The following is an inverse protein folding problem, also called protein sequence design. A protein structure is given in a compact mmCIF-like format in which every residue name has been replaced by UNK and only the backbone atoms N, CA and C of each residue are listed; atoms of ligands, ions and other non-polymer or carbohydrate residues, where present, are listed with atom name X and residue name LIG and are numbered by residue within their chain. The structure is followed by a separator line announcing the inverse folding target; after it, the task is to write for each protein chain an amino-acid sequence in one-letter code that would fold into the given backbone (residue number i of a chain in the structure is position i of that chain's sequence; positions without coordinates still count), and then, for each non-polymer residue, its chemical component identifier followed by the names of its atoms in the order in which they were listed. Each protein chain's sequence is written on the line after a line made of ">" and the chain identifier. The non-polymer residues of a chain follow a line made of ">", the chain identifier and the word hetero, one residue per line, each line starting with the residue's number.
data_IF_222124472162
#
_entry.id   IF_222124472162
#
_cell.length_a   1.000
_cell.length_b   1.000
_cell.length_c   1.000
_cell.angle_alpha   90.00
_cell.angle_beta   90.00
_cell.angle_gamma   90.00
#
_symmetry.space_group_name_H-M   'P 1'
#
loop_
_entity.id
_entity.type
_entity.pdbx_description
1 polymer ?
#
# COMPACT_ATOMS: atom_id res chain seq x y z
N UNK A 1 -15.78 23.47 17.72
CA UNK A 1 -14.43 23.32 18.32
C UNK A 1 -14.29 22.03 17.15
N UNK A 2 -13.32 22.14 16.25
CA UNK A 2 -13.21 21.62 15.05
C UNK A 2 -11.89 21.50 15.24
N UNK A 3 -11.43 19.87 15.57
CA UNK A 3 -9.93 19.62 15.84
C UNK A 3 -9.08 19.92 14.70
N UNK A 4 -8.75 20.57 14.18
CA UNK A 4 -8.03 20.93 13.27
C UNK A 4 -6.56 19.77 13.42
N UNK A 5 -6.79 18.26 13.06
CA UNK A 5 -5.58 17.26 12.72
C UNK A 5 -4.53 18.13 11.69
N UNK A 6 -3.60 17.92 12.58
CA UNK A 6 -2.57 18.44 11.47
C UNK A 6 -2.54 17.15 10.80
N UNK A 7 -1.90 17.85 9.03
CA UNK A 7 -1.08 17.11 8.38
C UNK A 7 -0.36 15.67 8.27
N UNK A 8 0.42 16.25 9.20
CA UNK A 8 1.54 15.36 10.06
C UNK A 8 1.14 14.23 10.71
N UNK A 9 -0.10 14.46 11.72
CA UNK A 9 -0.47 13.86 12.71
C UNK A 9 -1.38 12.97 11.58
N UNK A 10 -2.28 13.41 10.51
CA UNK A 10 -2.82 12.75 9.80
C UNK A 10 -1.97 11.25 9.05
N UNK A 11 -0.94 12.18 8.54
CA UNK A 11 -0.19 10.94 7.40
C UNK A 11 0.45 9.75 8.71
N UNK A 12 0.85 10.30 9.23
CA UNK A 12 1.13 9.16 10.38
C UNK A 12 0.62 8.03 10.99
N UNK A 13 -0.77 8.86 11.41
CA UNK A 13 -2.02 7.66 11.59
C UNK A 13 -2.19 7.12 10.17
N UNK A 14 -1.82 7.37 9.32
CA UNK A 14 -2.58 6.13 7.70
C UNK A 14 -1.54 5.69 7.77
N UNK A 15 -0.13 6.06 7.98
CA UNK A 15 0.95 4.91 7.99
C UNK A 15 1.07 3.58 9.11
N UNK A 16 0.55 4.22 10.20
CA UNK A 16 0.49 3.11 11.32
C UNK A 16 -0.82 2.16 11.08
N UNK A 17 -2.16 2.45 10.57
CA UNK A 17 -3.06 1.88 9.77
C UNK A 17 -2.53 0.52 8.64
N UNK A 18 -1.73 1.49 8.37
CA UNK A 18 -0.69 0.97 7.10
C UNK A 18 0.13 -0.25 7.32
N UNK A 19 0.59 -0.07 8.68
CA UNK A 19 1.56 -1.46 8.92
C UNK A 19 0.70 -1.96 9.71
N UNK A 20 -0.52 -1.64 10.40
CA UNK A 20 -1.33 -2.74 11.07
C UNK A 20 -1.64 -3.85 10.06
N UNK A 21 -2.56 -3.47 8.93
CA UNK A 21 -2.97 -4.17 7.85
C UNK A 21 -1.70 -4.88 7.13
N UNK A 22 -0.39 -4.29 6.77
CA UNK A 22 0.60 -5.37 6.59
C UNK A 22 1.39 -6.13 7.47
N UNK A 23 0.45 -6.17 9.06
CA UNK A 23 1.27 -7.71 9.77
C UNK A 23 0.07 -8.63 9.79
N UNK A 24 -0.68 -8.35 8.98
CA UNK A 24 -2.01 -9.51 8.70
C UNK A 24 -1.41 -10.61 7.86
N UNK A 25 -1.31 -11.77 8.47
CA UNK A 25 -0.37 -12.85 8.11
C UNK A 25 -1.70 -13.28 6.18
N UNK A 26 -2.81 -13.19 7.00
CA UNK A 26 -3.80 -13.03 5.43
C UNK A 26 -3.51 -12.35 4.22
N UNK A 27 -3.53 -10.79 4.57
CA UNK A 27 -2.74 -9.64 3.33
C UNK A 27 -1.76 -9.84 3.20
N UNK A 28 -0.67 -10.50 4.04
CA UNK A 28 0.62 -10.13 3.58
C UNK A 28 1.26 -11.58 2.73
N UNK A 29 0.45 -12.54 2.80
CA UNK A 29 0.56 -13.71 1.33
C UNK A 29 0.14 -13.98 0.39
N UNK A 30 -0.77 -12.05 0.31
CA UNK A 30 -1.13 -12.23 -1.68
C UNK A 30 -0.56 -11.54 -2.21
N UNK A 31 -0.25 -12.41 -3.62
CA UNK A 31 1.13 -12.07 -3.95
C UNK A 31 1.21 -10.42 -4.55
N UNK A 32 -0.31 -9.60 -4.58
CA UNK A 32 -0.42 -8.29 -4.89
C UNK A 32 0.41 -7.48 -3.75
N UNK A 33 0.73 -7.66 -2.81
CA UNK A 33 0.65 -6.92 -1.38
C UNK A 33 2.45 -6.87 -1.64
N UNK A 34 2.93 -5.73 -0.72
CA UNK A 34 4.22 -5.24 -0.72
C UNK A 34 4.67 -5.87 0.36
N UNK A 35 5.77 -6.90 0.97
CA UNK A 35 6.26 -7.42 1.96
C UNK A 35 6.63 -6.40 3.34
N UNK A 36 5.86 -5.72 4.25
CA UNK A 36 6.44 -5.17 5.05
C UNK A 36 7.93 -6.08 5.81
N UNK A 37 9.16 -5.49 5.87
CA UNK A 37 10.09 -5.87 6.95
C UNK A 37 9.78 -5.28 8.35
N UNK A 38 10.20 -4.34 8.33
CA UNK A 38 10.05 -3.93 9.34
C UNK A 38 9.64 -2.46 9.32
N UNK A 39 9.53 -1.80 10.71
CA UNK A 39 8.98 -0.54 10.92
C UNK A 39 9.65 0.35 12.33
N UNK A 40 10.10 1.94 12.66
CA UNK A 40 10.20 1.98 13.42
C UNK A 40 9.10 3.28 13.91
N UNK A 41 9.09 3.63 15.07
CA UNK A 41 8.68 4.82 15.88
C UNK A 41 9.05 5.35 16.82
N UNK A 42 9.92 5.95 16.50
CA UNK A 42 10.75 6.68 17.51
C UNK A 42 11.03 8.45 17.49
N UNK A 43 11.49 8.59 18.67
CA UNK A 43 12.11 10.38 18.72
C UNK A 43 10.83 11.34 17.69
N UNK A 44 9.76 11.04 17.65
CA UNK A 44 9.22 11.51 16.47
C UNK A 44 8.68 11.26 15.01
N UNK A 45 9.35 10.60 14.73
CA UNK A 45 9.77 10.09 13.27
C UNK A 45 9.55 8.61 13.33
N UNK A 46 8.50 8.43 11.81
CA UNK A 46 8.32 6.90 12.25
C UNK A 46 8.28 6.90 9.99
N UNK A 47 9.46 5.36 10.36
CA UNK A 47 10.08 4.88 9.59
C UNK A 47 9.52 3.49 8.88
N UNK A 48 9.10 3.07 7.72
CA UNK A 48 8.52 1.66 6.96
C UNK A 48 10.08 0.94 6.21
N UNK A 49 10.31 -0.08 6.44
CA UNK A 49 10.79 -0.96 5.13
C UNK A 49 9.81 -2.11 4.30
N UNK A 50 9.88 -2.00 3.11
CA UNK A 50 9.53 -3.00 2.36
C UNK A 50 10.17 -3.73 1.43
N UNK A 51 10.02 -5.19 1.71
CA UNK A 51 10.84 -5.58 0.63
C UNK A 51 10.31 -5.61 -1.02
N UNK A 52 10.21 -4.74 -2.13
CA UNK A 52 9.83 -4.54 -3.03
C UNK A 52 10.84 -5.73 -4.44
N UNK A 53 9.63 -6.32 -4.89
CA UNK A 53 10.10 -7.34 -5.67
C UNK A 53 10.47 -6.52 -7.52
N UNK A 54 9.94 -5.17 -7.44
CA UNK A 54 10.40 -4.54 -8.61
C UNK A 54 11.09 -3.60 -8.60
N UNK A 55 12.06 -3.08 -9.58
CA UNK A 55 12.62 -1.88 -9.65
C UNK A 55 12.47 -0.39 -9.81
N UNK A 56 11.05 -0.18 -9.48
CA UNK A 56 10.55 0.81 -9.99
C UNK A 56 9.27 0.61 -9.18
N UNK A 57 8.35 1.93 -9.49
CA UNK A 57 6.64 1.90 -9.20
C UNK A 57 6.16 1.97 -10.66
N UNK A 58 4.79 1.69 -10.85
CA UNK A 58 4.37 1.24 -11.93
C UNK A 58 4.22 3.05 -12.86
N UNK A 59 3.89 4.01 -11.81
CA UNK A 59 4.21 5.33 -12.45
C UNK A 59 5.27 5.58 -13.10
N UNK A 60 6.30 5.31 -12.72
CA UNK A 60 7.82 5.46 -13.21
C UNK A 60 7.92 4.16 -14.06
N UNK A 61 7.72 3.15 -14.18
CA UNK A 61 7.54 2.48 -15.47
C UNK A 61 7.23 2.60 -16.56
N UNK A 62 5.63 3.16 -16.44
CA UNK A 62 4.77 3.69 -17.70
C UNK A 62 5.72 4.96 -18.15
N UNK A 63 6.11 5.51 -17.19
CA UNK A 63 7.14 6.94 -18.18
C UNK A 63 8.03 6.48 -18.79
N UNK A 64 8.77 4.93 -18.55
CA UNK A 64 10.11 5.41 -19.08
C UNK A 64 9.78 4.33 -20.58
N UNK A 65 8.75 4.40 -20.92
CA UNK A 65 8.49 3.23 -22.26
C UNK A 65 8.85 1.57 -21.73
N UNK A 66 9.35 0.91 -20.67
CA UNK A 66 9.70 -0.10 -20.71
C UNK A 66 8.08 -1.33 -19.75
N UNK A 67 7.11 -0.87 -20.26
CA UNK A 67 5.71 -0.99 -19.67
C UNK A 67 4.73 -1.23 -20.84
N UNK A 68 4.76 -2.25 -21.27
CA UNK A 68 4.06 -2.44 -22.64
C UNK A 68 2.56 -2.68 -22.30
N UNK A 69 1.82 -3.06 -23.10
CA UNK A 69 0.17 -2.78 -22.80
C UNK A 69 0.05 -4.58 -22.11
N UNK A 70 0.34 -5.49 -22.40
CA UNK A 70 0.56 -6.16 -21.73
C UNK A 70 0.60 -6.39 -20.27
N UNK A 71 1.49 -6.03 -20.19
CA UNK A 71 2.22 -5.69 -18.26
C UNK A 71 0.85 -4.69 -17.90
N UNK A 72 0.42 -3.70 -18.82
CA UNK A 72 -0.41 -3.08 -17.74
C UNK A 72 -1.93 -3.53 -17.45
N UNK A 73 -2.06 -4.43 -18.52
CA UNK A 73 -3.58 -5.49 -18.17
C UNK A 73 -3.22 -6.03 -17.35
N UNK A 74 -1.99 -6.92 -17.22
CA UNK A 74 -1.50 -7.85 -16.28
C UNK A 74 -1.60 -7.44 -14.81
N UNK A 75 -1.23 -6.36 -14.34
CA UNK A 75 -0.99 -5.59 -13.37
C UNK A 75 -2.21 -4.41 -12.96
N UNK A 76 -3.17 -4.19 -13.76
CA UNK A 76 -4.53 -4.04 -13.35
C UNK A 76 -5.31 -5.29 -12.91
N UNK A 77 -4.79 -6.54 -13.67
CA UNK A 77 -6.22 -7.74 -13.10
C UNK A 77 -5.49 -8.23 -11.85
N UNK A 78 -3.91 -7.97 -11.58
CA UNK A 78 -3.70 -8.34 -10.08
C UNK A 78 -4.10 -7.18 -9.02
N UNK A 79 -3.94 -5.75 -9.45
CA UNK A 79 -4.40 -5.12 -8.69
C UNK A 79 -5.82 -5.31 -8.64
N UNK A 80 -7.06 -5.61 -9.50
CA UNK A 80 -8.40 -5.77 -9.26
C UNK A 80 -8.67 -7.26 -8.30
N UNK A 81 -8.13 -8.28 -8.26
CA UNK A 81 -7.95 -9.28 -6.88
C UNK A 81 -7.38 -8.85 -6.41
N UNK A 82 -6.76 -7.77 -6.12
CA UNK A 82 -6.12 -7.79 -4.52
C UNK A 82 -7.45 -7.04 -3.94
N UNK A 83 -7.93 -5.82 -4.75
CA UNK A 83 -8.97 -4.99 -3.80
C UNK A 83 -10.56 -5.73 -3.45
N UNK A 84 -10.43 -6.74 -4.39
CA UNK A 84 -11.74 -7.39 -4.57
C UNK A 84 -11.57 -8.82 -2.89
N UNK A 85 -9.92 -8.99 -2.48
CA UNK A 85 -9.80 -9.84 -1.82
C UNK A 85 -10.04 -9.12 -0.36
N UNK A 86 -9.60 -7.79 0.00
CA UNK A 86 -8.99 -7.14 0.55
C UNK A 86 -10.79 -6.45 1.35
N UNK A 87 -11.57 -6.29 0.11
CA UNK A 87 -12.97 -5.82 0.33
C UNK A 87 -14.07 -6.90 1.28
N UNK A 88 -13.37 -8.03 0.61
CA UNK A 88 -14.53 -9.51 1.13
C UNK A 88 -13.87 -10.11 2.53
N UNK A 89 -12.72 -9.39 2.83
CA UNK A 89 -12.83 -9.41 4.36
C UNK A 89 -13.82 -8.89 5.96
N UNK A 90 -13.67 -10.12 7.01
CA UNK A 90 -14.25 -9.65 7.81
C UNK A 90 -13.55 -9.41 8.98
N UNK A 91 -13.93 -7.85 9.80
CA UNK A 91 -14.35 -6.84 8.79
C UNK A 91 -13.48 -6.40 7.68
N UNK A 92 -14.43 -5.30 6.42
CA UNK A 92 -13.16 -5.16 5.03
C UNK A 92 -12.72 -4.18 5.28
N UNK A 93 -11.40 -4.29 4.54
CA UNK A 93 -10.41 -3.45 4.53
C UNK A 93 -10.82 -2.71 3.56
N UNK A 94 -11.52 -1.48 3.70
CA UNK A 94 -11.46 0.00 2.94
C UNK A 94 -10.03 0.77 2.47
N UNK A 95 -9.67 0.64 1.08
CA UNK A 95 -8.60 1.78 0.63
C UNK A 95 -9.15 2.95 0.22
N UNK A 96 -8.66 4.22 0.78
CA UNK A 96 -9.33 5.60 0.60
C UNK A 96 -8.33 5.97 -0.71
N UNK A 97 -7.30 5.82 -0.60
CA UNK A 97 -6.33 6.92 -1.74
C UNK A 97 -5.56 5.71 -2.24
N UNK A 98 -6.16 5.19 -3.59
CA UNK A 98 -5.43 4.58 -4.96
C UNK A 98 -5.56 5.42 -6.24
N UNK A 99 -5.02 6.85 -5.47
CA UNK A 99 -4.53 7.60 -7.22
C UNK A 99 -3.14 7.30 -7.30
N UNK A 100 -3.11 7.28 -8.48
CA UNK A 100 -1.92 6.79 -9.34
C UNK A 100 -1.09 8.50 -10.14
#
# INVERSE_FOLDING_TARGET
>A
MFCYIDEEDYNRQRIKDEITLLQDHKVISHQGVAKLVGFCDEDGHLSVVYDLKTPDTVHNLIKKDNFGWLDRVKISVQLACLLEYLHCQDPPYIIHNLDA
#
